data_IF_962906692016
#
_entry.id   IF_962906692016
#
_cell.length_a   1.000
_cell.length_b   1.000
_cell.length_c   1.000
_cell.angle_alpha   90.00
_cell.angle_beta   90.00
_cell.angle_gamma   90.00
#
_symmetry.space_group_name_H-M   'P 1'
#
loop_
_entity.id
_entity.type
_entity.pdbx_description
1 polymer ?
#
# COMPACT_ATOMS: atom_id res chain seq x y z
N UNK A 1 -14.22 27.33 -2.53
CA UNK A 1 -13.24 28.74 -1.73
C UNK A 1 -12.17 27.47 -0.62
N UNK A 2 -11.79 26.32 -1.09
CA UNK A 2 -11.29 25.30 -0.19
C UNK A 2 -9.74 25.35 -1.17
N UNK A 3 -9.90 25.66 -2.56
CA UNK A 3 -8.67 25.65 -3.13
C UNK A 3 -7.04 26.79 -2.65
N UNK A 4 -6.99 27.18 -1.78
CA UNK A 4 -6.68 28.61 -1.38
C UNK A 4 -5.90 28.03 -0.04
N UNK A 5 -5.99 26.83 0.42
CA UNK A 5 -5.49 26.27 1.78
C UNK A 5 -3.68 26.65 0.94
N UNK A 6 -3.57 27.79 2.30
CA UNK A 6 -1.64 28.37 2.07
C UNK A 6 -0.95 27.08 3.25
N UNK A 7 -0.40 26.37 2.84
CA UNK A 7 0.60 25.87 4.19
C UNK A 7 0.23 26.41 5.16
N UNK A 8 0.11 28.37 5.84
CA UNK A 8 0.05 28.72 7.38
C UNK A 8 -1.27 28.00 7.60
N UNK A 9 -2.54 27.80 7.03
CA UNK A 9 -3.89 27.36 7.54
C UNK A 9 -3.81 26.02 7.83
N UNK A 10 -2.74 25.25 6.92
CA UNK A 10 -3.11 23.93 7.26
C UNK A 10 -1.99 23.53 8.82
N UNK A 11 -0.97 24.42 8.66
CA UNK A 11 -0.45 24.42 10.39
C UNK A 11 -0.68 25.16 11.52
N UNK A 12 -2.01 25.88 11.41
CA UNK A 12 -3.09 26.55 12.15
C UNK A 12 -3.76 25.10 12.25
N UNK A 13 -4.07 24.89 11.15
CA UNK A 13 -5.34 22.73 11.94
C UNK A 13 -4.09 22.27 12.56
N UNK A 14 -3.02 21.67 11.69
CA UNK A 14 -2.28 21.08 12.75
C UNK A 14 -2.37 21.09 14.54
N UNK A 15 -1.84 22.80 14.26
CA UNK A 15 -1.96 22.98 15.74
C UNK A 15 -3.19 22.93 16.79
N UNK A 16 -4.46 23.19 16.37
CA UNK A 16 -5.19 22.65 17.01
C UNK A 16 -5.85 21.66 17.02
N UNK A 17 -5.42 20.61 15.87
CA UNK A 17 -5.21 19.51 16.38
C UNK A 17 -4.44 18.75 17.35
N UNK A 18 -2.89 19.37 17.76
CA UNK A 18 -2.12 19.09 18.57
C UNK A 18 -2.58 19.24 20.03
N UNK A 19 -3.74 20.65 19.88
CA UNK A 19 -3.85 21.33 21.34
C UNK A 19 -5.28 20.18 22.22
N UNK A 20 -6.14 19.68 21.17
CA UNK A 20 -7.33 18.79 21.80
C UNK A 20 -7.04 17.82 21.54
N UNK A 21 -5.80 16.94 20.83
CA UNK A 21 -5.14 15.43 21.10
C UNK A 21 -4.40 15.54 22.01
N UNK A 22 -3.38 16.35 22.44
CA UNK A 22 -1.67 16.59 22.47
C UNK A 22 -1.18 15.69 21.68
N UNK A 23 0.47 17.00 21.97
CA UNK A 23 1.16 16.35 20.77
C UNK A 23 1.93 14.62 20.86
N UNK A 24 1.44 13.98 21.93
CA UNK A 24 1.92 12.69 22.22
C UNK A 24 1.10 11.56 21.53
N UNK A 25 0.22 12.02 21.36
CA UNK A 25 -1.50 11.39 20.87
C UNK A 25 -0.80 11.11 19.33
N UNK A 26 -0.85 11.83 18.80
CA UNK A 26 -0.66 11.83 16.80
C UNK A 26 0.55 11.05 16.74
N UNK A 27 1.74 10.88 17.40
CA UNK A 27 2.81 9.97 16.89
C UNK A 27 2.58 8.83 17.46
N UNK A 28 1.25 8.49 19.11
CA UNK A 28 1.10 7.56 19.10
C UNK A 28 0.54 6.21 18.29
N UNK A 29 -0.59 7.40 17.58
CA UNK A 29 -1.57 6.77 16.67
C UNK A 29 -0.81 6.02 15.44
N UNK A 30 0.26 6.96 14.96
CA UNK A 30 0.66 6.81 13.71
C UNK A 30 2.03 5.29 13.95
N UNK A 31 2.25 5.42 15.29
CA UNK A 31 3.13 4.01 15.32
C UNK A 31 2.49 3.15 15.42
N UNK A 32 1.22 3.10 15.87
CA UNK A 32 0.06 2.19 16.45
C UNK A 32 -0.33 1.34 15.17
N UNK A 33 -0.75 2.42 14.01
CA UNK A 33 -1.21 2.38 12.52
C UNK A 33 -0.17 1.67 11.70
N UNK A 34 0.95 1.80 12.07
CA UNK A 34 2.04 1.54 11.06
C UNK A 34 2.32 0.26 11.82
N UNK A 35 2.25 -0.22 12.57
CA UNK A 35 2.69 -1.55 13.06
C UNK A 35 1.35 -2.29 12.76
N UNK A 36 -0.01 -2.03 12.92
CA UNK A 36 -0.88 -2.69 12.63
C UNK A 36 -1.02 -3.17 10.79
N UNK A 37 -0.61 -1.81 10.03
CA UNK A 37 -0.32 -2.49 9.07
C UNK A 37 0.46 -2.98 8.20
N UNK A 38 2.14 -2.87 9.36
CA UNK A 38 2.83 -4.13 8.81
C UNK A 38 2.49 -5.33 9.33
N UNK A 39 1.87 -5.75 10.54
CA UNK A 39 1.43 -7.11 10.49
C UNK A 39 0.51 -7.63 9.67
N UNK A 40 -0.77 -6.38 9.15
CA UNK A 40 -1.72 -6.79 8.14
C UNK A 40 -1.01 -7.18 6.98
N UNK A 41 0.17 -6.33 6.34
CA UNK A 41 1.03 -6.91 5.16
C UNK A 41 1.71 -8.15 5.17
N UNK A 42 2.19 -8.71 6.48
CA UNK A 42 2.64 -10.40 6.68
C UNK A 42 1.67 -10.62 6.22
N UNK A 43 1.04 -10.91 7.19
CA UNK A 43 -0.22 -11.70 7.49
C UNK A 43 -0.90 -12.08 5.80
N UNK A 44 -1.15 -10.45 5.15
CA UNK A 44 -1.37 -10.92 3.36
C UNK A 44 -0.57 -11.67 2.81
N UNK A 45 0.44 -11.13 3.09
CA UNK A 45 1.84 -11.96 2.27
C UNK A 45 2.16 -13.45 2.36
N UNK A 46 1.94 -14.30 3.59
CA UNK A 46 2.14 -15.09 4.16
C UNK A 46 0.68 -16.32 3.59
N UNK A 47 -1.03 -15.35 3.75
CA UNK A 47 -1.95 -16.09 3.07
C UNK A 47 -1.58 -16.16 1.58
N UNK A 48 -0.60 -15.47 0.70
CA UNK A 48 -0.46 -14.95 -0.57
C UNK A 48 0.29 -15.95 -1.13
N UNK A 49 1.22 -16.52 -0.80
CA UNK A 49 2.56 -17.53 -0.68
C UNK A 49 1.94 -18.71 -0.33
N UNK A 50 0.86 -19.07 0.91
CA UNK A 50 -0.25 -20.75 1.20
C UNK A 50 -1.24 -20.66 -0.27
N UNK A 51 -1.63 -19.62 -0.70
CA UNK A 51 -2.41 -19.82 -1.74
C UNK A 51 -1.42 -20.53 -3.25
N UNK A 52 -0.53 -19.49 -3.20
CA UNK A 52 0.14 -19.85 -4.03
C UNK A 52 0.95 -21.29 -4.51
N UNK A 53 1.09 -21.95 -2.90
CA UNK A 53 1.92 -22.85 -2.71
C UNK A 53 0.40 -24.16 -2.81
N UNK A 54 -0.74 -24.09 -2.40
CA UNK A 54 -2.11 -24.74 -2.37
C UNK A 54 -2.20 -24.57 -3.97
N UNK A 55 -2.66 -23.93 -4.37
CA UNK A 55 -2.63 -23.57 -5.87
C UNK A 55 -1.43 -24.57 -6.61
N UNK A 56 -0.72 -24.86 -6.50
CA UNK A 56 0.50 -25.51 -7.12
C UNK A 56 0.81 -24.86 -8.09
N UNK A 57 1.48 -23.85 -8.49
CA UNK A 57 1.95 -22.80 -9.54
C UNK A 57 1.07 -21.92 -10.28
N UNK A 58 0.33 -21.74 -10.50
CA UNK A 58 -0.82 -21.33 -10.96
C UNK A 58 0.13 -19.72 -11.30
N UNK A 59 0.29 -19.16 -10.34
CA UNK A 59 0.79 -17.90 -10.28
C UNK A 59 2.32 -18.15 -10.89
N UNK A 60 2.91 -18.91 -11.45
CA UNK A 60 4.44 -19.18 -12.00
C UNK A 60 3.98 -19.13 -13.64
N UNK A 61 2.61 -20.32 -13.39
CA UNK A 61 2.38 -20.59 -14.88
C UNK A 61 1.49 -19.47 -15.50
N UNK A 62 0.93 -18.62 -14.81
CA UNK A 62 0.62 -17.13 -15.66
C UNK A 62 1.50 -16.13 -15.69
N UNK A 63 2.38 -16.03 -15.03
CA UNK A 63 3.81 -15.75 -15.18
C UNK A 63 4.54 -15.93 -16.85
N UNK A 64 4.90 -17.07 -16.88
CA UNK A 64 5.44 -17.79 -18.05
C UNK A 64 4.77 -17.46 -18.96
N UNK A 65 3.44 -17.68 -18.89
CA UNK A 65 2.41 -17.71 -20.19
C UNK A 65 1.92 -16.13 -20.79
N UNK A 66 2.22 -14.77 -19.64
CA UNK A 66 2.04 -13.68 -19.78
C UNK A 66 3.88 -13.23 -20.33
N UNK A 67 4.68 -13.70 -20.15
CA UNK A 67 6.03 -13.60 -20.85
C UNK A 67 5.90 -14.39 -22.12
N UNK A 68 5.33 -15.40 -22.38
CA UNK A 68 5.42 -15.91 -23.43
C UNK A 68 4.61 -14.75 -24.60
N UNK A 69 3.27 -14.59 -23.91
CA UNK A 69 2.50 -13.84 -24.80
C UNK A 69 2.95 -12.57 -25.24
N UNK A 70 3.66 -12.07 -24.24
CA UNK A 70 4.57 -10.43 -24.46
C UNK A 70 5.38 -10.55 -25.84
N UNK A 71 6.03 -11.71 -25.78
CA UNK A 71 7.17 -12.15 -27.00
C UNK A 71 6.44 -12.47 -28.26
N UNK A 72 5.25 -13.04 -28.25
CA UNK A 72 4.59 -13.85 -29.33
C UNK A 72 3.47 -12.32 -30.04
N UNK A 73 3.51 -11.28 -28.69
CA UNK A 73 3.47 -10.06 -28.84
C UNK A 73 4.15 -8.91 -29.92
N UNK A 74 5.58 -9.35 -29.70
CA UNK A 74 6.20 -8.22 -30.43
C UNK A 74 7.08 -8.98 -31.28
N UNK A 75 6.63 -10.25 -31.93
CA UNK A 75 7.36 -10.33 -33.23
C UNK A 75 6.00 -10.57 -34.24
N UNK A 76 4.64 -10.31 -33.67
CA UNK A 76 3.65 -10.16 -34.13
C UNK A 76 3.25 -8.99 -34.14
N UNK A 77 4.20 -7.71 -34.34
CA UNK A 77 3.70 -6.00 -34.41
C UNK A 77 4.97 -5.34 -35.42
N UNK A 78 5.96 -7.11 -36.32
CA UNK A 78 6.53 -6.47 -37.57
C UNK A 78 5.88 -6.76 -38.71
#
# INVERSE_FOLDING_TARGET
MILFISGSEIFIILLAVVVLFGSKKIPEIARGLGKGMREFRKATDEIKDEINKASGGVGEEFKDIKKEAKEISKDLKI
#
